data_IF_369567052551
#
_entry.id   IF_369567052551
#
_cell.length_a   1.000
_cell.length_b   1.000
_cell.length_c   1.000
_cell.angle_alpha   90.00
_cell.angle_beta   90.00
_cell.angle_gamma   90.00
#
_symmetry.space_group_name_H-M   'P 1'
#
loop_
_entity.id
_entity.type
_entity.pdbx_description
1 polymer ?
#
# COMPACT_ATOMS: atom_id res chain seq x y z
N UNK A 1 12.14 -15.42 10.99
CA UNK A 1 11.94 -15.08 10.17
C UNK A 1 11.02 -15.49 9.18
N UNK A 2 9.98 -14.64 8.50
CA UNK A 2 9.45 -15.04 7.33
C UNK A 2 9.03 -14.58 6.21
N UNK A 3 8.84 -14.94 5.06
CA UNK A 3 8.92 -14.15 3.83
C UNK A 3 7.49 -14.23 3.53
N UNK A 4 6.75 -12.58 3.40
CA UNK A 4 5.22 -12.63 3.99
C UNK A 4 4.94 -12.52 1.67
N UNK A 5 5.73 -12.29 0.68
CA UNK A 5 5.87 -12.31 -0.46
C UNK A 5 6.94 -12.82 -1.20
N UNK A 6 7.05 -14.78 -1.53
CA UNK A 6 7.91 -15.30 -2.15
C UNK A 6 7.71 -14.58 -3.39
N UNK A 7 8.16 -13.86 -4.45
CA UNK A 7 7.81 -13.80 -5.69
C UNK A 7 7.89 -12.32 -6.06
N UNK A 8 9.08 -11.86 -5.86
CA UNK A 8 9.34 -10.20 -6.17
C UNK A 8 8.59 -8.96 -6.30
N UNK A 9 7.58 -9.41 -5.64
CA UNK A 9 6.77 -8.00 -5.34
C UNK A 9 7.46 -6.60 -5.46
N UNK A 10 8.20 -5.74 -6.00
CA UNK A 10 9.18 -5.34 -6.16
C UNK A 10 8.51 -3.98 -4.84
N UNK A 11 8.53 -4.01 -3.63
CA UNK A 11 7.60 -2.86 -3.03
C UNK A 11 9.04 -2.27 -2.64
N UNK A 12 8.90 -0.79 -2.99
CA UNK A 12 9.66 0.46 -2.35
C UNK A 12 9.44 0.48 -1.02
N UNK A 13 8.25 0.55 -0.59
CA UNK A 13 7.90 1.17 0.86
C UNK A 13 7.17 -0.11 1.61
N UNK A 14 7.07 -0.04 2.57
CA UNK A 14 6.34 -0.76 3.14
C UNK A 14 5.91 -0.16 4.88
N UNK A 15 4.51 0.31 5.41
CA UNK A 15 4.11 0.48 6.80
C UNK A 15 3.48 -0.28 7.48
N UNK A 16 3.30 -0.89 8.81
CA UNK A 16 2.35 -1.68 9.41
C UNK A 16 1.11 -0.32 9.54
N UNK A 17 -0.76 -1.04 9.85
CA UNK A 17 -1.05 -0.46 10.21
C UNK A 17 -0.88 -0.13 11.82
N UNK A 18 -1.21 1.03 12.16
CA UNK A 18 -1.10 0.90 14.05
C UNK A 18 -1.91 -0.47 14.67
N UNK A 19 -3.12 -0.85 14.26
CA UNK A 19 -3.58 -1.83 14.73
C UNK A 19 -2.89 -3.03 14.65
N UNK A 20 -1.91 -3.43 13.30
CA UNK A 20 -1.32 -4.87 12.74
C UNK A 20 -1.50 -5.12 12.48
N UNK A 21 -3.49 -5.00 11.83
CA UNK A 21 -3.60 -6.55 10.81
C UNK A 21 -3.63 -5.97 9.31
N UNK A 22 -2.51 -5.00 8.72
CA UNK A 22 -2.26 -4.94 7.59
C UNK A 22 -0.85 -4.68 7.67
N UNK A 23 -0.49 -4.77 6.42
CA UNK A 23 0.68 -3.84 6.50
C UNK A 23 0.48 -3.08 4.43
N UNK A 24 0.28 -1.81 4.43
CA UNK A 24 0.29 -1.26 3.57
C UNK A 24 1.74 -1.31 2.36
N UNK A 25 1.74 -1.42 1.12
CA UNK A 25 2.70 -1.52 0.56
C UNK A 25 2.64 -0.87 -0.94
N UNK A 26 3.60 -0.18 -1.16
CA UNK A 26 3.61 1.00 -2.63
C UNK A 26 4.08 -0.04 -3.22
N UNK A 27 3.78 -1.07 -4.52
CA UNK A 27 4.07 -1.57 -5.37
C UNK A 27 3.88 -0.90 -6.67
N UNK A 28 5.71 -1.78 -7.07
CA UNK A 28 6.09 -1.09 -8.60
C UNK A 28 5.27 -1.94 -9.73
N UNK A 29 5.34 -1.07 -10.37
CA UNK A 29 4.22 -1.98 -11.96
C UNK A 29 4.02 -3.53 -12.63
N UNK A 30 4.92 -4.16 -12.10
CA UNK A 30 4.83 -5.53 -12.65
C UNK A 30 4.01 -6.32 -11.74
N UNK A 31 3.55 -5.75 -10.65
CA UNK A 31 2.43 -6.53 -9.67
C UNK A 31 1.09 -6.54 -9.83
N UNK A 32 0.50 -4.76 -9.62
CA UNK A 32 -0.90 -4.55 -9.90
C UNK A 32 -0.91 -3.57 -11.53
N UNK A 33 -0.11 -3.96 -12.27
CA UNK A 33 -0.13 -2.75 -14.01
C UNK A 33 -0.33 -1.70 -13.70
N UNK A 34 0.16 -1.18 -12.66
CA UNK A 34 0.47 0.35 -12.53
C UNK A 34 1.12 0.77 -10.95
N UNK A 35 1.51 1.94 -10.69
CA UNK A 35 2.15 1.87 -9.37
C UNK A 35 0.74 1.58 -8.11
N UNK A 36 0.89 1.31 -6.92
CA UNK A 36 -0.62 1.12 -6.81
C UNK A 36 -0.39 0.78 -5.08
N UNK A 37 -1.19 0.84 -4.45
CA UNK A 37 -0.90 1.05 -2.83
C UNK A 37 -1.85 -0.57 -3.06
N UNK A 38 -0.69 -1.53 -2.10
CA UNK A 38 -1.19 -2.95 -2.00
C UNK A 38 -1.42 -3.19 -0.05
N UNK A 39 -2.56 -3.98 0.00
CA UNK A 39 -2.50 -4.70 1.11
C UNK A 39 -2.15 -5.68 1.61
N UNK A 40 -1.46 -6.09 2.68
CA UNK A 40 -0.97 -7.43 2.52
C UNK A 40 -1.71 -7.85 4.11
N UNK A 41 -1.50 -9.26 3.98
CA UNK A 41 -2.33 -10.20 5.14
C UNK A 41 -1.02 -10.22 5.54
N UNK A 42 -0.82 -9.98 7.27
CA UNK A 42 0.73 -10.11 7.79
C UNK A 42 1.34 -11.82 8.09
N UNK A 43 -0.34 -12.58 8.30
CA UNK A 43 -0.46 -13.95 8.42
C UNK A 43 -0.21 -15.04 7.61
N UNK A 44 -1.02 -14.32 6.85
CA UNK A 44 -0.79 -14.99 5.12
C UNK A 44 -0.37 -14.90 4.06
N UNK A 45 0.41 -13.69 4.05
CA UNK A 45 0.88 -13.13 3.36
C UNK A 45 -0.16 -12.60 1.88
N UNK A 46 -1.33 -12.50 2.08
CA UNK A 46 -2.35 -12.62 0.94
C UNK A 46 -2.11 -10.74 0.99
N UNK A 47 -2.66 -10.44 -0.62
CA UNK A 47 -2.51 -9.31 -1.12
C UNK A 47 -3.38 -9.03 -2.00
N UNK A 48 -3.98 -7.74 -1.83
CA UNK A 48 -4.59 -7.09 -2.65
C UNK A 48 -4.77 -5.69 -2.81
N UNK A 49 -4.80 -5.43 -4.48
CA UNK A 49 -4.65 -3.87 -4.79
C UNK A 49 -5.78 -3.07 -4.28
N UNK A 50 -5.86 -1.97 -2.93
CA UNK A 50 -6.22 -1.28 -2.56
C UNK A 50 -6.59 -0.10 -3.58
N UNK A 51 -5.80 0.72 -4.15
CA UNK A 51 -5.44 1.74 -5.12
C UNK A 51 -4.45 1.64 -6.18
N UNK A 52 -4.57 1.79 -7.13
CA UNK A 52 -4.06 2.04 -8.63
C UNK A 52 -3.83 3.46 -8.45
N UNK A 53 -2.96 3.86 -8.74
CA UNK A 53 -2.87 5.38 -9.43
C UNK A 53 -1.96 5.57 -10.85
N UNK A 54 -2.30 6.61 -11.39
CA UNK A 54 -2.15 6.64 -12.75
C UNK A 54 -0.23 7.24 -13.01
N UNK A 55 0.54 7.24 -11.84
CA UNK A 55 1.46 7.63 -11.66
C UNK A 55 2.03 7.55 -10.53
N UNK A 56 3.48 7.97 -10.10
CA UNK A 56 4.40 6.98 -8.78
C UNK A 56 3.73 7.53 -7.69
N UNK A 57 3.44 6.22 -6.26
CA UNK A 57 2.94 7.13 -5.19
C UNK A 57 4.26 6.81 -4.54
N UNK A 58 4.46 8.08 -3.72
CA UNK A 58 5.89 8.66 -3.41
C UNK A 58 6.22 8.13 -2.04
N UNK A 59 4.85 8.42 -1.46
CA UNK A 59 5.20 7.84 0.44
C UNK A 59 3.59 7.78 0.43
N UNK A 60 3.65 7.09 1.94
CA UNK A 60 2.30 6.23 2.07
C UNK A 60 1.78 6.67 3.92
N UNK A 61 1.28 7.23 4.41
CA UNK A 61 0.83 6.76 5.78
C UNK A 61 0.03 6.44 6.23
N UNK A 62 -0.46 5.42 7.47
CA UNK A 62 -1.56 5.16 8.20
C UNK A 62 -2.46 6.43 8.92
N UNK A 63 -3.35 6.45 9.16
CA UNK A 63 -4.47 7.30 9.73
C UNK A 63 -3.95 6.28 11.86
N UNK A 64 -4.53 7.10 12.21
CA UNK A 64 -3.77 6.85 13.60
C UNK A 64 -4.64 5.62 14.52
N UNK A 65 -5.80 5.90 13.73
CA UNK A 65 -7.24 4.82 13.85
C UNK A 65 -7.21 3.81 13.14
N UNK A 66 -6.14 3.61 12.07
CA UNK A 66 -5.83 2.70 10.96
C UNK A 66 -7.03 2.56 10.05
N UNK A 67 -7.89 3.38 9.83
CA UNK A 67 -8.87 3.25 9.16
C UNK A 67 -8.72 3.93 7.13
N UNK A 68 -8.06 4.73 7.19
CA UNK A 68 -7.28 5.72 6.43
C UNK A 68 -6.33 5.65 6.06
N UNK A 69 -5.84 5.76 5.03
CA UNK A 69 -3.94 6.01 4.32
C UNK A 69 -3.83 7.33 3.85
N UNK A 70 -3.12 7.69 4.06
CA UNK A 70 -2.84 9.11 3.37
C UNK A 70 -1.75 8.88 2.30
N UNK A 71 -2.07 9.55 1.13
CA UNK A 71 -0.82 8.91 -0.50
C UNK A 71 -0.45 9.91 -0.64
N UNK A 72 0.94 10.38 -1.20
CA UNK A 72 1.43 11.19 -2.00
C UNK A 72 1.67 10.53 -3.19
N UNK A 73 1.29 11.60 -4.19
CA UNK A 73 1.27 10.64 -5.61
C UNK A 73 1.57 12.25 -6.46
N UNK A 74 2.19 11.56 -7.74
CA UNK A 74 2.81 12.52 -9.13
C UNK A 74 1.51 13.11 -9.34
N UNK A 75 0.40 12.55 -9.82
CA UNK A 75 -0.54 12.47 -10.29
C UNK A 75 -1.59 13.85 -10.01
N UNK A 76 -1.75 14.19 -9.01
CA UNK A 76 -2.31 15.39 -8.16
C UNK A 76 -1.15 16.04 -7.37
N UNK A 77 -1.86 17.32 -7.55
CA UNK A 77 -1.01 18.46 -6.78
C UNK A 77 -1.69 18.36 -5.17
N UNK A 78 -1.57 17.66 -4.62
CA UNK A 78 -1.40 16.96 -3.79
C UNK A 78 -1.52 15.73 -2.54
N UNK A 79 -1.87 15.68 -1.37
CA UNK A 79 -2.69 14.65 -0.57
C UNK A 79 -3.34 13.54 -0.91
N UNK A 80 -3.30 12.63 -1.42
CA UNK A 80 -5.40 11.60 -1.29
C UNK A 80 -5.17 10.99 0.11
N UNK A 81 -6.11 10.58 -0.14
CA UNK A 81 -6.62 9.90 1.06
C UNK A 81 -7.68 8.70 0.75
N UNK A 82 -6.96 7.66 1.12
CA UNK A 82 -8.07 6.21 0.88
C UNK A 82 -8.29 5.66 2.08
N UNK A 83 -9.88 5.66 2.02
CA UNK A 83 -10.74 4.49 2.99
C UNK A 83 -11.07 3.53 2.77
N UNK A 84 -10.36 2.84 4.18
CA UNK A 84 -10.62 0.92 3.95
C UNK A 84 -12.19 0.91 3.20
N UNK A 85 -12.83 1.99 4.15
CA UNK A 85 -14.28 1.36 4.08
C UNK A 85 -14.92 1.61 2.74
N UNK A 86 -14.47 2.26 1.76
CA UNK A 86 -14.85 2.40 0.76
C UNK A 86 -14.78 1.31 -0.77
#
# INVERSE_FOLDING_TARGET
>A
MVNLTPGALGFNQCEWSPNSYQIACISIREVTGGNGLVLVDPDSGGTETAFTAEGRILDIAWSPEGEKIALATEDVDGIMVYNLAD
#
